data_IF_948835169607
#
_entry.id   IF_948835169607
#
_cell.length_a   1.000
_cell.length_b   1.000
_cell.length_c   1.000
_cell.angle_alpha   90.00
_cell.angle_beta   90.00
_cell.angle_gamma   90.00
#
_symmetry.space_group_name_H-M   'P 1'
#
loop_
_entity.id
_entity.type
_entity.pdbx_description
1 polymer ?
#
# COMPACT_ATOMS: atom_id res chain seq x y z
N UNK A 1 -11.43 4.59 0.39
CA UNK A 1 -10.83 5.00 1.06
C UNK A 1 -9.97 6.83 0.81
N UNK A 2 -11.14 8.14 1.10
CA UNK A 2 -10.61 9.42 0.92
C UNK A 2 -9.15 9.61 1.68
N UNK A 3 -8.39 9.80 0.69
CA UNK A 3 -7.16 10.49 1.41
C UNK A 3 -7.24 11.30 0.92
N UNK A 4 -6.23 12.23 2.51
CA UNK A 4 -5.92 13.68 2.38
C UNK A 4 -4.81 13.53 1.97
N UNK A 5 -3.85 13.06 1.65
CA UNK A 5 -2.57 13.34 1.04
C UNK A 5 -2.38 14.04 -0.11
N UNK A 6 -3.43 13.55 -1.55
CA UNK A 6 -3.53 15.06 -2.46
C UNK A 6 -3.18 15.86 -1.73
N UNK A 7 -4.69 16.07 -0.52
CA UNK A 7 -4.58 17.69 -0.51
C UNK A 7 -3.25 18.27 -0.20
N UNK A 8 -2.83 17.73 1.11
CA UNK A 8 -1.42 17.69 1.49
C UNK A 8 -0.36 18.31 0.66
N UNK A 9 -0.29 16.98 -0.16
CA UNK A 9 1.38 17.59 -1.13
C UNK A 9 0.59 18.43 -2.32
N UNK A 10 -0.66 18.85 -2.36
CA UNK A 10 -0.94 20.06 -3.48
C UNK A 10 -0.34 21.48 -2.64
N UNK A 11 0.11 21.49 -1.36
CA UNK A 11 0.03 22.80 -0.67
C UNK A 11 1.78 22.91 -0.22
N UNK A 12 2.24 23.03 -0.97
CA UNK A 12 4.13 23.00 -0.77
C UNK A 12 4.31 23.51 0.72
N UNK A 13 3.72 24.09 1.83
CA UNK A 13 4.12 24.56 3.18
C UNK A 13 3.52 23.46 3.95
N UNK A 14 2.55 22.87 3.49
CA UNK A 14 1.57 21.84 4.43
C UNK A 14 2.30 20.38 4.19
N UNK A 15 3.27 19.81 2.91
CA UNK A 15 3.76 18.45 3.01
C UNK A 15 5.32 19.26 3.28
N UNK A 16 5.68 20.72 3.68
CA UNK A 16 7.43 20.91 4.17
C UNK A 16 7.02 20.34 5.42
N UNK A 17 5.99 20.29 6.22
CA UNK A 17 5.38 20.35 7.32
C UNK A 17 5.94 19.08 8.18
N UNK A 18 4.84 17.87 7.15
CA UNK A 18 4.16 16.94 7.30
C UNK A 18 4.97 15.97 7.24
N UNK A 19 6.11 16.62 6.31
CA UNK A 19 6.88 15.38 5.50
C UNK A 19 7.69 14.82 6.61
N UNK A 20 8.56 15.49 7.57
CA UNK A 20 9.64 14.73 8.62
C UNK A 20 8.21 14.17 10.13
N UNK A 21 7.08 14.39 9.70
CA UNK A 21 6.39 13.41 10.87
C UNK A 21 6.33 12.12 10.02
N UNK A 22 6.10 12.53 8.89
CA UNK A 22 5.51 11.14 7.78
C UNK A 22 7.11 10.07 8.14
N UNK A 23 8.04 10.78 7.57
CA UNK A 23 9.42 9.91 7.72
C UNK A 23 9.58 9.32 9.46
N UNK A 24 9.33 10.08 10.35
CA UNK A 24 10.07 9.79 11.76
C UNK A 24 8.49 8.24 11.50
N UNK A 25 7.70 8.90 11.54
CA UNK A 25 6.46 7.89 11.58
C UNK A 25 7.27 6.69 11.00
N UNK A 26 6.64 5.72 10.05
CA UNK A 26 7.26 4.89 8.39
C UNK A 26 8.84 4.82 9.08
N UNK A 27 9.42 5.30 9.71
CA UNK A 27 10.92 4.89 10.47
C UNK A 27 10.22 4.43 12.01
N UNK A 28 9.64 4.92 12.72
CA UNK A 28 9.54 3.85 14.23
C UNK A 28 8.05 2.99 13.72
N UNK A 29 7.76 2.86 12.79
CA UNK A 29 6.83 1.88 12.60
C UNK A 29 7.15 0.37 12.41
N UNK A 30 8.57 0.31 12.43
CA UNK A 30 9.07 -1.33 12.43
C UNK A 30 9.55 -1.95 11.25
N UNK A 31 8.07 -1.65 10.50
CA UNK A 31 8.32 -2.90 9.38
C UNK A 31 9.37 -3.08 8.38
N UNK A 32 10.08 -2.09 8.49
CA UNK A 32 11.26 -1.65 7.27
C UNK A 32 12.26 -2.52 8.34
N UNK A 33 12.49 -2.69 9.89
CA UNK A 33 13.51 -3.63 10.35
C UNK A 33 13.01 -5.05 10.20
N UNK A 34 11.91 -5.12 10.11
CA UNK A 34 11.17 -6.63 9.43
C UNK A 34 11.66 -7.20 8.13
N UNK A 35 11.70 -6.48 7.32
CA UNK A 35 12.01 -6.24 5.98
C UNK A 35 11.11 -6.66 4.92
N UNK A 36 9.92 -5.87 5.64
CA UNK A 36 8.52 -5.40 4.97
C UNK A 36 8.64 -4.66 3.71
N UNK A 37 8.28 -4.18 2.88
CA UNK A 37 7.07 -2.90 2.83
C UNK A 37 5.92 -2.76 2.86
N UNK A 38 5.94 -1.58 2.80
CA UNK A 38 4.52 -0.68 3.37
C UNK A 38 3.34 -1.55 2.60
N UNK A 39 3.34 -2.07 1.63
CA UNK A 39 2.17 -2.66 0.73
C UNK A 39 1.93 -3.74 1.13
N UNK A 40 3.02 -4.44 2.09
CA UNK A 40 3.17 -6.03 2.44
C UNK A 40 1.91 -6.09 3.64
N UNK A 41 1.87 -4.55 4.41
CA UNK A 41 0.66 -5.00 5.48
C UNK A 41 -0.98 -4.34 5.18
N UNK A 42 -1.06 -4.66 3.97
CA UNK A 42 -2.37 -4.00 3.32
C UNK A 42 -3.26 -5.60 3.77
N UNK A 43 -4.34 -5.27 4.16
CA UNK A 43 -4.96 -6.01 4.41
C UNK A 43 -5.99 -7.30 3.30
N UNK A 44 -5.28 -8.35 3.21
CA UNK A 44 -5.68 -9.29 1.98
C UNK A 44 -6.92 -9.84 1.72
N UNK A 45 -7.59 -9.79 3.03
CA UNK A 45 -8.93 -10.08 2.57
C UNK A 45 -9.95 -9.44 1.90
N UNK A 46 -9.44 -7.86 1.65
CA UNK A 46 -10.42 -6.59 1.20
C UNK A 46 -10.76 -7.18 -0.52
N UNK A 47 -10.82 -7.32 -1.11
CA UNK A 47 -11.79 -7.90 -2.34
C UNK A 47 -10.64 -6.83 -3.02
N UNK A 48 -10.59 -5.87 -3.46
CA UNK A 48 -10.01 -4.95 -4.23
C UNK A 48 -8.43 -5.19 -3.80
N UNK A 49 -7.98 -5.64 -2.65
CA UNK A 49 -6.78 -6.13 -2.40
C UNK A 49 -6.03 -7.44 -3.05
N UNK A 50 -7.23 -8.41 -2.71
CA UNK A 50 -7.05 -9.78 -3.06
C UNK A 50 -7.27 -9.73 -4.50
N UNK A 51 -8.04 -8.88 -5.39
CA UNK A 51 -7.76 -9.15 -7.05
C UNK A 51 -6.33 -8.38 -7.37
N UNK A 52 -6.33 -7.50 -6.50
CA UNK A 52 -4.60 -6.54 -6.93
C UNK A 52 -3.58 -7.35 -6.70
N UNK A 53 -3.41 -8.34 -5.93
CA UNK A 53 -2.79 -9.73 -5.36
C UNK A 53 -2.83 -10.69 -6.82
N UNK A 54 -3.74 -10.75 -7.72
CA UNK A 54 -3.93 -12.01 -9.03
C UNK A 54 -3.30 -10.72 -9.85
N UNK A 55 -3.18 -9.69 -9.94
CA UNK A 55 -2.57 -9.02 -11.19
C UNK A 55 -0.93 -8.49 -11.12
N UNK A 56 -0.62 -8.81 -9.91
CA UNK A 56 1.05 -8.90 -9.67
C UNK A 56 2.21 -9.89 -10.36
N UNK A 57 2.92 -9.51 -10.96
CA UNK A 57 3.93 -10.59 -12.36
C UNK A 57 4.02 -11.31 -10.89
N UNK A 58 4.14 -12.86 -11.49
CA UNK A 58 4.91 -13.50 -10.92
C UNK A 58 5.81 -13.36 -10.28
N UNK A 59 7.27 -12.40 -10.43
CA UNK A 59 8.15 -11.69 -9.83
C UNK A 59 7.75 -11.36 -8.23
N UNK A 60 7.04 -10.40 -8.98
CA UNK A 60 6.61 -9.13 -7.42
C UNK A 60 5.75 -9.82 -6.22
N UNK A 61 4.95 -11.29 -6.94
CA UNK A 61 3.82 -12.23 -5.80
C UNK A 61 5.10 -13.02 -5.60
N UNK A 62 6.16 -13.27 -5.82
CA UNK A 62 7.27 -14.52 -5.18
C UNK A 62 7.95 -13.62 -4.00
N UNK A 63 9.04 -12.54 -4.32
CA UNK A 63 9.55 -11.70 -3.91
C UNK A 63 8.66 -11.07 -1.96
N UNK A 64 7.21 -10.65 -2.88
CA UNK A 64 6.47 -10.58 -1.07
C UNK A 64 6.38 -11.56 -0.41
N UNK A 65 6.05 -12.80 -0.85
CA UNK A 65 5.82 -13.71 -0.37
C UNK A 65 7.26 -14.46 0.62
N UNK A 66 8.54 -13.94 -0.33
CA UNK A 66 9.34 -14.21 0.38
C UNK A 66 9.72 -13.43 1.68
N UNK A 67 9.30 -11.98 1.57
CA UNK A 67 9.36 -10.94 2.65
C UNK A 67 8.93 -11.37 3.87
N UNK A 68 7.42 -11.64 3.86
CA UNK A 68 6.46 -12.22 4.58
C UNK A 68 6.78 -13.70 5.03
N UNK A 69 7.54 -14.83 4.63
CA UNK A 69 7.91 -15.83 5.04
C UNK A 69 8.69 -15.05 6.50
N UNK A 70 9.86 -14.33 5.61
CA UNK A 70 11.03 -14.09 6.81
C UNK A 70 10.55 -13.26 7.56
N UNK A 71 9.52 -12.12 7.80
CA UNK A 71 8.82 -11.61 8.73
C UNK A 71 8.54 -12.39 9.48
N UNK A 72 7.33 -13.14 9.55
CA UNK A 72 6.71 -13.84 10.41
C UNK A 72 7.94 -14.92 11.36
N UNK A 73 8.60 -15.43 10.55
CA UNK A 73 9.96 -15.96 11.27
C UNK A 73 10.71 -15.16 12.13
N UNK A 74 10.91 -14.17 11.89
CA UNK A 74 11.78 -13.18 12.59
C UNK A 74 10.55 -12.83 13.89
N UNK A 75 9.25 -12.78 13.72
CA UNK A 75 8.10 -12.29 14.76
C UNK A 75 8.24 -13.91 15.38
N UNK A 76 8.29 -14.86 15.16
CA UNK A 76 7.71 -16.38 16.16
C UNK A 76 9.51 -15.92 17.08
N UNK A 77 10.43 -15.95 16.42
CA UNK A 77 12.00 -15.47 17.08
C UNK A 77 12.09 -14.54 17.86
N UNK A 78 11.18 -13.54 18.03
CA UNK A 78 11.24 -11.97 18.62
C UNK A 78 12.40 -11.60 18.36
N UNK A 79 12.77 -11.70 16.53
CA UNK A 79 14.37 -10.90 16.73
C UNK A 79 14.21 -9.69 14.81
N UNK A 80 14.97 -9.04 15.14
CA UNK A 80 15.06 -8.05 13.54
C UNK A 80 16.12 -8.42 12.91
N UNK A 81 15.66 -8.06 12.03
CA UNK A 81 17.01 -8.16 11.02
C UNK A 81 18.32 -7.45 11.51
N UNK A 82 19.38 -8.02 10.73
CA UNK A 82 20.81 -7.18 10.99
C UNK A 82 20.12 -5.80 10.02
N UNK A 83 20.61 -4.49 10.87
CA UNK A 83 20.44 -3.55 9.67
C UNK A 83 20.71 -3.23 8.64
N UNK A 84 21.67 -3.65 7.60
CA UNK A 84 21.92 -3.92 6.49
C UNK A 84 20.78 -4.82 5.84
N UNK A 85 19.95 -5.30 5.96
CA UNK A 85 18.69 -6.01 5.27
C UNK A 85 17.64 -5.15 5.72
N UNK A 86 17.39 -4.37 6.50
CA UNK A 86 16.11 -3.61 6.80
C UNK A 86 16.04 -2.93 5.59
N UNK A 87 14.63 -2.77 4.92
CA UNK A 87 13.86 -2.16 4.17
C UNK A 87 14.26 -0.75 3.67
N UNK A 88 15.40 -0.14 3.04
CA UNK A 88 15.61 1.16 2.38
C UNK A 88 14.64 1.77 2.56
N UNK A 89 14.11 3.45 2.65
CA UNK A 89 13.33 4.13 2.44
C UNK A 89 13.19 4.37 0.57
N UNK A 90 14.16 3.91 -0.07
CA UNK A 90 13.92 4.38 -1.79
C UNK A 90 13.48 2.49 -2.03
N UNK A 91 13.34 1.59 -1.41
CA UNK A 91 13.37 0.29 -1.98
C UNK A 91 11.46 0.33 -1.38
N UNK A 92 10.65 1.18 -0.79
CA UNK A 92 9.52 1.35 -0.13
C UNK A 92 8.95 1.63 -1.04
N UNK A 93 8.80 0.94 -2.14
CA UNK A 93 7.73 1.73 -3.05
C UNK A 93 6.14 0.98 -3.19
N UNK A 94 5.45 1.86 -3.56
CA UNK A 94 3.73 1.35 -3.87
C UNK A 94 3.49 0.31 -4.80
N UNK A 95 3.97 -0.77 -4.62
CA UNK A 95 3.84 -1.74 -5.92
C UNK A 95 2.29 -2.08 -5.81
N UNK A 96 1.52 -2.61 -4.68
CA UNK A 96 0.51 -3.15 -4.80
C UNK A 96 -0.69 -1.80 -4.76
N UNK A 97 -0.22 -0.70 -3.56
CA UNK A 97 -1.49 0.61 -4.07
C UNK A 97 -2.15 0.79 -5.45
N UNK A 98 -0.88 0.92 -6.06
CA UNK A 98 -1.52 1.40 -7.17
C UNK A 98 -2.19 0.54 -8.55
N UNK A 99 -2.16 -0.98 -7.87
CA UNK A 99 -3.06 -1.43 -8.98
C UNK A 99 -4.16 -1.65 -7.79
N UNK A 100 -4.49 -1.43 -6.66
CA UNK A 100 -5.94 -1.61 -5.84
C UNK A 100 -6.27 -0.28 -6.06
N UNK A 101 -5.66 0.90 -6.69
CA UNK A 101 -6.21 2.30 -7.13
C UNK A 101 -6.97 2.27 -8.20
N UNK A 102 -6.29 1.01 -9.13
CA UNK A 102 -7.01 0.79 -10.02
C UNK A 102 -8.46 0.01 -10.11
N UNK A 103 -8.24 -0.68 -9.45
CA UNK A 103 -9.38 -1.90 -8.66
C UNK A 103 -10.64 -1.09 -8.36
N UNK A 104 -10.41 0.02 -7.38
CA UNK A 104 -11.03 0.60 -6.71
C UNK A 104 -11.96 1.38 -8.01
N UNK A 105 -11.28 2.15 -8.71
CA UNK A 105 -11.46 2.63 -10.26
C UNK A 105 -12.46 2.46 -10.63
N UNK A 106 -12.23 0.93 -11.29
CA UNK A 106 -13.34 -0.05 -11.77
C UNK A 106 -14.75 -0.27 -11.06
N UNK A 107 -14.39 -0.26 -9.86
CA UNK A 107 -15.66 -0.76 -9.08
C UNK A 107 -16.64 0.21 -9.13
N UNK A 108 -15.88 1.34 -8.59
CA UNK A 108 -16.89 2.53 -8.45
C UNK A 108 -17.32 3.02 -9.53
N UNK A 109 -16.57 2.94 -11.36
CA UNK A 109 -17.39 2.90 -12.30
C UNK A 109 -18.08 1.93 -12.86
N UNK A 110 -18.32 0.55 -12.41
CA UNK A 110 -19.49 -0.71 -12.42
C UNK A 110 -20.33 -0.24 -10.99
N UNK A 111 -20.38 0.22 -10.23
CA UNK A 111 -21.16 0.80 -8.95
C UNK A 111 -21.87 1.68 -9.55
N UNK A 112 -21.34 2.74 -10.58
CA UNK A 112 -22.08 4.41 -11.03
C UNK A 112 -22.74 3.80 -12.18
N UNK A 113 -22.32 2.59 -13.13
CA UNK A 113 -23.15 2.31 -14.43
C UNK A 113 -24.42 1.68 -13.91
N UNK A 114 -24.22 0.52 -12.54
CA UNK A 114 -25.38 -0.43 -12.11
C UNK A 114 -26.07 0.54 -11.28
N UNK A 115 -26.28 2.05 -11.03
CA UNK A 115 -26.77 2.81 -10.50
C UNK A 115 -27.65 4.20 -10.87
N UNK A 116 -27.14 3.90 -12.34
CA UNK A 116 -27.37 5.17 -13.26
C UNK A 116 -28.98 5.46 -13.99
N UNK A 117 -29.95 6.22 -13.31
CA UNK A 117 -31.07 6.65 -13.64
C UNK A 117 -31.08 7.67 -14.81
N UNK A 118 -31.69 7.01 -16.07
CA UNK A 118 -31.97 7.57 -17.21
C UNK A 118 -33.26 8.68 -17.09
N UNK A 119 -32.52 10.04 -17.37
CA UNK A 119 -33.74 11.21 -17.28
C UNK A 119 -34.32 11.36 -18.80
N UNK A 120 -35.05 10.78 -19.30
CA UNK A 120 -36.08 11.38 -20.48
C UNK A 120 -35.92 12.75 -20.69
N UNK A 121 -35.52 13.17 -21.61
CA UNK A 121 -36.27 14.89 -22.02
C UNK A 121 -37.30 14.35 -22.56
N UNK A 122 -38.34 15.11 -23.15
CA UNK A 122 -39.64 15.44 -24.09
C UNK A 122 -39.31 16.09 -24.88
#
# INVERSE_FOLDING_TARGET
>A
MASLAPFVLKRPWLAKMLEPVAAWYTGSAGYRQMGLRYDDLLEEEREEVYLALKRLSPKESYERVYRIRRATQLSIQHKLLPKEEWTKAEDDTPYLSTIVNQIKAELAEKDAFDSMNVIRKH
#
